data_IF_802342611461
#
_entry.id   IF_802342611461
#
_cell.length_a   1.000
_cell.length_b   1.000
_cell.length_c   1.000
_cell.angle_alpha   90.00
_cell.angle_beta   90.00
_cell.angle_gamma   90.00
#
_symmetry.space_group_name_H-M   'P 1'
#
loop_
_entity.id
_entity.type
_entity.pdbx_description
1 polymer ?
#
# COMPACT_ATOMS: atom_id res chain seq x y z
N UNK A 1 -14.57 -0.68 -6.85
CA UNK A 1 -13.18 -0.63 -6.00
C UNK A 1 -12.20 -0.99 -7.23
N UNK A 2 -10.94 -0.41 -7.09
CA UNK A 2 -10.03 -0.97 -8.02
C UNK A 2 -9.69 -2.61 -7.90
N UNK A 3 -9.57 -3.45 -6.85
CA UNK A 3 -10.04 -4.89 -7.40
C UNK A 3 -11.08 -5.53 -8.01
N UNK A 4 -12.22 -4.65 -7.63
CA UNK A 4 -13.36 -5.28 -8.29
C UNK A 4 -13.53 -5.03 -9.76
N UNK A 5 -13.18 -3.33 -10.25
CA UNK A 5 -12.57 -3.45 -12.11
C UNK A 5 -11.65 -4.75 -12.50
N UNK A 6 -10.67 -4.97 -11.86
CA UNK A 6 -9.95 -5.92 -12.71
C UNK A 6 -10.64 -6.84 -12.85
N UNK A 7 -11.48 -7.61 -11.87
CA UNK A 7 -12.45 -8.65 -12.27
C UNK A 7 -13.82 -8.60 -13.24
N UNK A 8 -14.05 -7.43 -13.31
CA UNK A 8 -15.15 -7.24 -14.10
C UNK A 8 -14.41 -7.02 -15.36
N UNK A 9 -13.16 -6.77 -15.58
CA UNK A 9 -12.20 -6.75 -16.84
C UNK A 9 -11.85 -7.98 -17.11
N UNK A 10 -12.16 -8.98 -16.68
CA UNK A 10 -11.78 -10.40 -16.99
C UNK A 10 -10.29 -10.85 -16.73
N UNK A 11 -9.56 -9.95 -15.51
CA UNK A 11 -9.02 -10.48 -14.51
C UNK A 11 -8.82 -11.30 -13.59
N UNK A 12 -7.68 -11.93 -13.22
CA UNK A 12 -8.19 -12.69 -12.10
C UNK A 12 -8.26 -12.04 -10.50
N UNK A 13 -7.61 -10.71 -10.44
CA UNK A 13 -7.95 -9.95 -9.34
C UNK A 13 -7.70 -10.34 -7.83
N UNK A 14 -6.70 -11.79 -8.47
CA UNK A 14 -6.14 -12.45 -6.80
C UNK A 14 -5.29 -11.52 -6.22
N UNK A 15 -3.98 -10.68 -6.85
CA UNK A 15 -3.08 -9.99 -6.18
C UNK A 15 -3.81 -9.30 -5.43
N UNK A 16 -4.67 -8.35 -6.62
CA UNK A 16 -5.29 -6.93 -6.05
C UNK A 16 -6.46 -7.11 -4.64
N UNK A 17 -6.80 -8.40 -4.68
CA UNK A 17 -8.15 -8.77 -3.67
C UNK A 17 -6.97 -9.09 -1.99
N UNK A 18 -6.39 -9.84 -2.42
CA UNK A 18 -5.18 -9.74 -1.29
C UNK A 18 -4.56 -8.61 -0.99
N UNK A 19 -4.21 -7.69 -1.86
CA UNK A 19 -3.75 -6.54 -1.31
C UNK A 19 -4.83 -6.00 -0.31
N UNK A 20 -6.16 -5.46 -0.64
CA UNK A 20 -7.44 -4.82 -0.64
C UNK A 20 -7.69 -5.34 1.04
N UNK A 21 -7.44 -6.21 0.92
CA UNK A 21 -7.92 -6.84 2.34
C UNK A 21 -6.80 -6.92 3.31
N UNK A 22 -5.81 -6.96 3.35
CA UNK A 22 -4.67 -7.02 3.79
C UNK A 22 -4.36 -5.70 4.44
N UNK A 23 -4.43 -4.55 3.77
CA UNK A 23 -4.11 -3.22 3.67
C UNK A 23 -5.63 -2.30 4.26
N UNK A 24 -6.92 -3.02 4.03
CA UNK A 24 -8.27 -2.49 4.64
C UNK A 24 -8.22 -2.79 6.17
N UNK A 25 -7.77 -4.40 6.47
CA UNK A 25 -7.95 -5.13 7.80
C UNK A 25 -6.61 -4.33 8.57
N UNK A 26 -6.01 -3.45 8.18
CA UNK A 26 -4.41 -3.24 8.90
C UNK A 26 -5.12 -1.67 9.26
N UNK A 27 -5.76 -0.83 8.40
CA UNK A 27 -6.12 0.34 8.49
C UNK A 27 -7.44 0.46 9.13
N UNK A 28 -8.62 -0.73 9.22
CA UNK A 28 -9.50 -1.15 9.92
C UNK A 28 -8.58 -1.17 11.89
N UNK A 29 -7.75 -2.27 11.78
CA UNK A 29 -6.95 -2.30 13.36
C UNK A 29 -6.55 -1.01 13.87
N UNK A 30 -6.04 0.20 12.87
CA UNK A 30 -5.07 0.88 13.03
C UNK A 30 -6.52 1.94 13.85
N UNK A 31 -7.64 2.28 12.95
CA UNK A 31 -7.92 3.17 13.62
C UNK A 31 -9.05 2.69 14.95
N UNK A 32 -8.90 1.33 15.00
CA UNK A 32 -9.71 0.91 16.13
C UNK A 32 -9.00 1.27 17.25
N UNK A 33 -7.65 1.26 17.09
CA UNK A 33 -6.42 1.53 18.39
C UNK A 33 -6.75 3.12 18.38
N UNK A 34 -6.44 3.71 17.52
CA UNK A 34 -6.37 5.33 17.04
C UNK A 34 -7.92 6.14 18.48
N UNK A 35 -9.04 5.15 18.09
CA UNK A 35 -10.39 5.65 18.26
C UNK A 35 -10.60 5.13 19.86
N UNK A 36 -9.66 3.99 20.28
CA UNK A 36 -9.43 3.81 21.56
C UNK A 36 -9.02 5.07 22.42
N UNK A 37 -7.60 5.61 22.08
CA UNK A 37 -7.24 6.36 22.67
C UNK A 37 -8.03 7.80 23.02
N UNK A 38 -9.05 8.11 21.88
CA UNK A 38 -10.13 9.12 21.64
C UNK A 38 -11.19 9.08 22.59
N UNK A 39 -11.86 8.21 22.89
CA UNK A 39 -12.52 7.42 23.83
C UNK A 39 -12.00 6.83 25.51
N UNK A 40 -10.88 6.76 25.72
CA UNK A 40 -10.35 6.59 26.63
C UNK A 40 -10.87 5.12 27.33
N UNK A 41 -10.53 5.15 28.81
CA UNK A 41 -11.42 4.23 29.49
C UNK A 41 -12.72 4.01 29.48
N UNK A 42 -14.00 5.04 28.39
CA UNK A 42 -14.77 5.17 28.70
C UNK A 42 -15.06 3.38 27.36
N UNK A 43 -14.55 3.37 26.64
CA UNK A 43 -14.37 1.90 25.78
C UNK A 43 -14.08 0.88 26.34
N UNK A 44 -13.71 0.93 27.73
CA UNK A 44 -13.64 -0.50 28.23
C UNK A 44 -14.76 -0.58 28.65
N UNK A 45 -15.97 0.15 29.28
CA UNK A 45 -17.69 0.12 29.66
C UNK A 45 -18.27 -0.87 28.83
N UNK A 46 -19.12 -1.50 29.66
CA UNK A 46 -19.85 -2.64 28.64
C UNK A 46 -20.80 -1.59 27.99
N UNK A 47 -21.44 -1.81 27.17
CA UNK A 47 -22.18 -1.42 26.12
C UNK A 47 -21.60 -0.12 25.39
N UNK A 48 -20.49 0.12 25.38
CA UNK A 48 -19.84 1.22 24.67
C UNK A 48 -19.55 0.66 23.19
N UNK A 49 -19.87 1.18 22.08
CA UNK A 49 -20.17 0.61 20.84
C UNK A 49 -18.44 0.09 20.12
N UNK A 50 -17.99 1.38 20.37
CA UNK A 50 -16.58 0.53 19.89
C UNK A 50 -16.00 -0.17 21.22
N UNK A 51 -16.19 -0.67 22.24
CA UNK A 51 -15.77 -1.52 22.77
C UNK A 51 -15.73 -2.84 22.67
N UNK A 52 -17.30 -2.82 22.07
CA UNK A 52 -18.15 -4.29 22.14
C UNK A 52 -18.19 -5.01 20.86
N UNK A 53 -17.70 -3.62 19.84
CA UNK A 53 -17.44 -4.22 18.50
C UNK A 53 -15.35 -4.35 18.29
N UNK A 54 -14.78 -4.22 19.20
CA UNK A 54 -13.34 -4.10 19.13
C UNK A 54 -12.83 -5.29 18.49
N UNK A 55 -13.28 -6.34 19.27
CA UNK A 55 -12.86 -7.55 18.75
C UNK A 55 -13.16 -8.33 17.35
N UNK A 56 -14.14 -7.86 16.78
CA UNK A 56 -14.04 -7.29 15.18
C UNK A 56 -13.19 -7.13 14.35
N UNK A 57 -12.83 -6.09 14.88
CA UNK A 57 -12.28 -5.14 13.65
C UNK A 57 -10.51 -5.88 13.87
N UNK A 58 -9.86 -6.52 15.06
CA UNK A 58 -9.30 -7.52 15.19
C UNK A 58 -9.30 -8.88 14.26
N UNK A 59 -10.38 -9.08 14.29
CA UNK A 59 -10.45 -10.57 13.98
C UNK A 59 -10.32 -10.56 12.22
N UNK A 60 -11.15 -9.33 11.35
CA UNK A 60 -10.77 -9.20 10.17
C UNK A 60 -9.36 -9.20 9.89
N UNK A 61 -8.21 -9.49 10.65
CA UNK A 61 -6.81 -9.17 10.34
C UNK A 61 -6.04 -10.66 10.35
N UNK A 62 -7.37 -11.59 10.96
CA UNK A 62 -7.12 -12.98 10.88
C UNK A 62 -7.86 -13.93 9.67
N UNK A 63 -9.23 -13.52 9.70
CA UNK A 63 -10.09 -14.05 8.93
C UNK A 63 -9.96 -14.33 7.36
N UNK A 64 -10.63 -14.95 6.67
CA UNK A 64 -9.99 -15.08 4.86
C UNK A 64 -8.53 -15.00 4.60
N UNK A 65 -7.56 -15.84 5.90
CA UNK A 65 -6.13 -16.03 5.71
C UNK A 65 -5.51 -14.81 6.41
N UNK A 66 -4.88 -15.44 7.47
CA UNK A 66 -3.83 -13.84 8.44
C UNK A 66 -3.27 -13.60 7.37
N UNK A 67 -2.40 -12.09 7.43
CA UNK A 67 -2.73 -10.98 6.34
C UNK A 67 -1.05 -11.07 6.59
N UNK A 68 -0.34 -12.12 7.70
CA UNK A 68 1.42 -11.89 7.07
C UNK A 68 1.66 -12.96 6.02
N UNK A 69 0.54 -14.41 6.12
CA UNK A 69 0.53 -15.64 5.13
C UNK A 69 -0.01 -14.74 3.82
N UNK A 70 -1.23 -14.17 4.32
CA UNK A 70 -1.39 -13.63 2.47
C UNK A 70 -0.29 -12.43 1.67
N UNK A 71 0.46 -11.61 2.85
CA UNK A 71 1.99 -10.98 2.65
C UNK A 71 2.62 -11.95 1.92
N UNK A 72 3.14 -12.85 2.37
CA UNK A 72 4.34 -13.93 1.65
C UNK A 72 3.42 -14.60 -0.07
N UNK A 73 1.68 -14.84 0.18
CA UNK A 73 1.07 -15.42 -1.29
C UNK A 73 1.59 -14.40 -2.34
N UNK A 74 0.82 -12.72 -1.40
CA UNK A 74 0.90 -11.66 -2.30
C UNK A 74 2.42 -11.73 -3.28
N UNK A 75 3.57 -11.50 -2.62
CA UNK A 75 5.30 -11.84 -3.02
C UNK A 75 4.90 -13.06 -4.13
N UNK A 76 4.74 -14.26 -3.76
CA UNK A 76 4.97 -15.38 -4.09
C UNK A 76 4.16 -15.36 -6.14
N UNK A 77 2.88 -14.81 -5.78
CA UNK A 77 2.11 -14.31 -6.98
C UNK A 77 2.91 -13.48 -7.78
N UNK A 78 3.29 -12.76 -7.57
CA UNK A 78 4.70 -11.20 -8.28
C UNK A 78 6.01 -12.32 -8.23
N UNK A 79 6.28 -13.31 -8.10
CA UNK A 79 7.66 -13.81 -8.32
C UNK A 79 7.12 -14.70 -9.41
N UNK A 80 5.71 -15.19 -9.47
CA UNK A 80 5.75 -16.75 -11.03
C UNK A 80 6.37 -15.33 -12.13
N UNK A 81 5.73 -14.03 -12.26
CA UNK A 81 6.20 -13.77 -13.07
C UNK A 81 7.42 -12.98 -13.41
N UNK A 82 8.10 -13.07 -12.62
CA UNK A 82 9.71 -12.98 -12.54
C UNK A 82 10.55 -13.66 -14.04
N UNK A 83 11.24 -13.23 -14.48
CA UNK A 83 12.16 -14.12 -15.80
C UNK A 83 12.43 -15.26 -15.42
N UNK A 84 13.38 -15.25 -14.19
CA UNK A 84 14.41 -16.14 -13.46
C UNK A 84 13.22 -17.47 -13.06
N UNK A 85 11.60 -17.27 -12.64
CA UNK A 85 10.88 -18.09 -12.89
C UNK A 85 10.16 -18.72 -13.64
N UNK A 86 10.51 -18.16 -14.74
CA UNK A 86 9.63 -18.72 -16.41
C UNK A 86 11.07 -19.59 -17.35
N UNK A 87 11.91 -19.66 -16.69
CA UNK A 87 13.26 -20.25 -17.38
C UNK A 87 13.63 -19.40 -18.64
N UNK A 88 13.36 -17.88 -18.60
CA UNK A 88 13.78 -17.31 -19.51
C UNK A 88 15.13 -17.08 -20.05
N UNK A 89 15.92 -16.93 -20.92
CA UNK A 89 16.99 -16.90 -21.53
C UNK A 89 17.70 -15.30 -20.94
N UNK A 90 19.11 -15.99 -20.59
CA UNK A 90 19.91 -14.59 -19.76
C UNK A 90 19.55 -13.07 -20.59
N UNK A 91 19.53 -13.00 -21.78
CA UNK A 91 18.86 -12.13 -22.38
C UNK A 91 17.59 -11.26 -21.88
N UNK A 92 16.35 -11.95 -21.67
CA UNK A 92 15.21 -11.44 -21.26
C UNK A 92 14.99 -10.88 -20.07
N UNK A 93 16.27 -11.51 -19.60
CA UNK A 93 16.63 -10.94 -17.92
C UNK A 93 17.07 -10.08 -18.20
N UNK A 94 18.28 -9.95 -18.97
CA UNK A 94 19.00 -8.19 -19.26
C UNK A 94 17.97 -7.14 -19.44
N UNK A 95 17.40 -7.91 -20.52
CA UNK A 95 16.06 -6.66 -21.28
C UNK A 95 15.09 -6.32 -20.36
N UNK A 96 14.84 -7.30 -19.06
CA UNK A 96 14.12 -6.80 -17.71
C UNK A 96 14.66 -5.83 -16.94
N UNK A 97 15.53 -6.51 -16.73
CA UNK A 97 16.54 -5.30 -15.97
C UNK A 97 17.03 -4.18 -16.13
N UNK A 98 17.08 -3.92 -17.31
CA UNK A 98 17.62 -2.75 -18.19
C UNK A 98 16.23 -2.27 -18.06
N UNK A 99 15.34 -2.42 -18.70
CA UNK A 99 14.18 -1.80 -18.44
C UNK A 99 13.75 -1.03 -17.10
N UNK A 100 13.53 -2.27 -16.18
CA UNK A 100 13.66 -1.47 -14.73
C UNK A 100 14.13 -0.32 -14.38
N UNK A 101 15.83 -0.22 -14.34
CA UNK A 101 16.59 0.92 -14.71
C UNK A 101 16.16 2.14 -15.26
N UNK A 102 15.85 1.60 -16.58
CA UNK A 102 14.70 2.67 -17.72
C UNK A 102 13.61 3.26 -16.99
N UNK A 103 12.98 2.67 -16.66
CA UNK A 103 11.53 2.94 -16.04
C UNK A 103 11.74 3.53 -14.70
N UNK A 104 13.10 3.85 -14.29
CA UNK A 104 13.09 4.31 -12.78
C UNK A 104 12.89 6.22 -12.99
N UNK A 105 13.56 5.85 -14.68
CA UNK A 105 13.71 7.76 -14.86
C UNK A 105 12.41 8.22 -15.80
N UNK A 106 11.77 6.97 -15.96
CA UNK A 106 10.85 7.14 -16.99
C UNK A 106 9.08 7.82 -16.38
N UNK A 107 8.58 8.83 -15.88
CA UNK A 107 7.71 9.48 -15.91
C UNK A 107 6.58 9.70 -16.10
N UNK A 108 6.51 8.56 -17.49
CA UNK A 108 5.29 9.14 -18.47
C UNK A 108 4.17 8.66 -18.27
N UNK A 109 3.75 7.79 -17.35
CA UNK A 109 2.63 7.11 -16.71
C UNK A 109 1.84 8.29 -15.70
N UNK A 110 2.32 8.63 -15.32
CA UNK A 110 2.04 10.07 -14.14
C UNK A 110 1.97 11.41 -14.68
N UNK A 111 2.39 11.37 -15.76
CA UNK A 111 1.42 13.06 -16.58
C UNK A 111 0.24 12.82 -16.81
N UNK A 112 -0.11 11.99 -16.55
CA UNK A 112 -1.90 12.06 -16.52
C UNK A 112 -2.59 12.82 -15.34
N UNK A 113 -1.72 12.15 -14.47
CA UNK A 113 -2.21 13.13 -13.03
C UNK A 113 -2.33 14.30 -13.07
N UNK A 114 -3.79 14.91 -13.19
CA UNK A 114 -4.03 16.54 -13.18
C UNK A 114 -3.08 17.50 -11.89
N UNK A 115 -2.77 16.58 -10.56
CA UNK A 115 -2.70 17.47 -9.54
C UNK A 115 -1.23 17.34 -9.26
N UNK A 116 -0.50 18.22 -9.14
CA UNK A 116 1.20 18.30 -8.96
C UNK A 116 1.74 17.94 -7.92
N UNK A 117 1.29 17.30 -7.36
CA UNK A 117 1.70 17.00 -5.92
C UNK A 117 1.15 15.17 -5.85
N UNK A 118 -0.12 15.04 -6.20
CA UNK A 118 -0.39 13.87 -6.46
C UNK A 118 0.90 13.19 -7.54
N UNK A 119 1.02 13.79 -8.46
CA UNK A 119 1.76 13.22 -9.48
C UNK A 119 3.78 13.48 -8.68
N UNK A 120 3.94 14.27 -7.73
CA UNK A 120 5.35 13.94 -6.94
C UNK A 120 5.01 12.59 -6.15
N UNK A 121 3.96 12.69 -5.64
CA UNK A 121 3.53 11.06 -4.42
C UNK A 121 3.92 9.76 -5.82
N UNK A 122 3.03 9.77 -6.98
CA UNK A 122 3.01 8.64 -7.50
C UNK A 122 4.40 8.48 -8.31
N UNK A 123 5.18 8.89 -8.63
CA UNK A 123 6.86 8.69 -9.41
C UNK A 123 7.69 8.29 -7.73
N UNK A 124 7.38 8.74 -6.63
CA UNK A 124 7.86 8.55 -5.27
C UNK A 124 7.35 6.82 -5.30
N UNK A 125 6.20 6.37 -5.57
CA UNK A 125 5.72 5.32 -5.22
C UNK A 125 6.01 4.61 -6.37
N UNK A 126 6.10 4.58 -7.30
CA UNK A 126 7.26 3.88 -9.06
C UNK A 126 8.24 3.87 -8.58
N UNK A 127 8.87 4.45 -7.96
CA UNK A 127 10.70 4.47 -7.88
C UNK A 127 10.58 3.78 -6.39
N UNK A 128 9.97 3.72 -5.64
CA UNK A 128 10.02 2.85 -4.54
C UNK A 128 9.40 1.13 -5.01
N UNK A 129 8.52 1.09 -6.15
CA UNK A 129 8.23 -0.12 -6.50
C UNK A 129 9.66 -0.77 -7.64
N UNK A 130 9.69 0.06 -7.82
CA UNK A 130 11.18 -0.59 -9.08
C UNK A 130 12.14 -0.53 -8.52
N UNK A 131 12.72 0.04 -7.14
CA UNK A 131 13.16 -0.50 -6.27
C UNK A 131 13.19 -1.98 -5.43
N UNK A 132 11.79 -2.02 -5.07
CA UNK A 132 11.64 -3.09 -4.33
C UNK A 132 11.50 -4.61 -5.32
N UNK A 133 11.41 -4.16 -7.11
CA UNK A 133 11.38 -5.39 -7.90
C UNK A 133 12.94 -5.97 -8.11
N UNK A 134 13.95 -4.64 -8.09
CA UNK A 134 15.39 -5.25 -7.60
C UNK A 134 15.66 -5.88 -6.94
N UNK A 135 15.36 -5.35 -5.63
CA UNK A 135 15.36 -6.27 -4.32
C UNK A 135 14.73 -7.66 -4.40
N UNK A 136 13.86 -7.89 -5.01
CA UNK A 136 13.39 -9.29 -5.63
C UNK A 136 13.90 -9.96 -6.04
N UNK A 137 14.79 -9.63 -7.33
CA UNK A 137 15.33 -9.92 -8.14
C UNK A 137 16.78 -10.27 -7.53
N UNK A 138 17.09 -9.20 -6.29
CA UNK A 138 18.55 -10.10 -6.13
C UNK A 138 18.04 -11.22 -4.74
N UNK A 139 17.09 -11.04 -3.89
CA UNK A 139 16.75 -12.01 -3.22
C UNK A 139 16.54 -13.64 -3.88
N UNK A 140 15.75 -13.52 -5.13
CA UNK A 140 15.69 -14.82 -6.07
C UNK A 140 16.83 -15.19 -6.75
N UNK A 141 18.20 -14.57 -6.70
CA UNK A 141 19.40 -14.96 -7.18
C UNK A 141 19.76 -15.23 -6.16
N UNK A 142 19.96 -14.90 -5.20
CA UNK A 142 21.03 -15.19 -3.54
C UNK A 142 20.32 -16.30 -3.45
N UNK A 143 19.04 -16.56 -2.97
CA UNK A 143 18.10 -17.72 -2.18
C UNK A 143 17.54 -18.68 -2.92
N UNK A 144 17.42 -18.43 -4.31
CA UNK A 144 16.55 -19.52 -5.62
C UNK A 144 15.72 -20.55 -4.67
N UNK A 145 15.60 -21.22 -4.42
CA UNK A 145 14.86 -22.49 -4.30
C UNK A 145 14.70 -22.36 -2.81
N UNK A 146 15.10 -21.75 -2.04
CA UNK A 146 15.32 -21.90 -0.34
C UNK A 146 14.78 -20.34 0.17
N UNK A 147 14.25 -19.47 -0.52
CA UNK A 147 14.10 -17.94 -0.56
C UNK A 147 12.66 -18.22 -0.42
N UNK A 148 12.09 -19.52 0.66
CA UNK A 148 10.66 -19.60 1.24
C UNK A 148 10.96 -19.48 2.65
N UNK A 149 12.37 -19.97 2.90
CA UNK A 149 12.75 -19.79 4.55
C UNK A 149 12.65 -18.63 4.51
N UNK A 150 13.13 -17.32 4.17
CA UNK A 150 13.26 -16.00 4.12
C UNK A 150 11.94 -15.03 4.50
N UNK A 151 11.13 -16.07 5.61
CA UNK A 151 9.80 -15.09 6.13
C UNK A 151 9.87 -13.60 5.91
N UNK A 152 10.52 -13.77 7.46
CA UNK A 152 11.03 -11.91 8.06
C UNK A 152 11.30 -11.38 6.66
N UNK A 153 12.15 -11.17 5.66
CA UNK A 153 12.77 -10.85 4.39
C UNK A 153 11.72 -10.71 3.75
N UNK A 154 10.86 -11.45 3.37
CA UNK A 154 10.26 -11.77 2.37
C UNK A 154 8.92 -10.82 2.48
N UNK A 155 7.94 -10.96 4.23
CA UNK A 155 7.35 -10.28 4.67
C UNK A 155 7.52 -8.76 4.76
N UNK A 156 8.96 -7.95 4.88
CA UNK A 156 8.97 -7.02 4.96
C UNK A 156 8.93 -6.09 3.83
N UNK A 157 9.31 -6.51 2.38
CA UNK A 157 9.30 -6.69 1.35
C UNK A 157 8.07 -6.16 0.72
N UNK A 158 7.36 -7.28 1.36
CA UNK A 158 5.73 -7.57 0.69
C UNK A 158 5.34 -6.43 1.46
N UNK A 159 5.74 -5.82 2.77
CA UNK A 159 4.94 -5.02 3.39
C UNK A 159 5.15 -3.37 2.45
N UNK A 160 6.32 -3.51 2.20
CA UNK A 160 6.56 -1.95 1.18
C UNK A 160 6.05 -2.15 -0.26
N UNK A 161 6.07 -3.19 -1.01
CA UNK A 161 5.34 -3.48 -2.28
C UNK A 161 3.61 -3.05 -1.99
N UNK A 162 2.69 -3.93 -0.34
CA UNK A 162 1.67 -3.13 -0.48
C UNK A 162 1.56 -1.65 -0.47
N UNK A 163 2.29 -1.46 0.60
CA UNK A 163 2.45 0.18 0.85
C UNK A 163 2.19 1.27 -0.10
N UNK A 164 3.54 1.09 -1.19
CA UNK A 164 3.17 1.67 -2.45
C UNK A 164 2.39 1.26 -3.78
N UNK A 165 2.10 -0.19 -3.30
CA UNK A 165 0.57 0.28 -4.63
C UNK A 165 -0.33 0.52 -3.97
N UNK A 166 -0.75 0.63 -2.70
CA UNK A 166 -2.00 1.19 -1.79
C UNK A 166 -1.75 2.66 -1.84
N UNK A 167 -0.65 3.36 -2.66
CA UNK A 167 -0.47 4.73 -2.69
C UNK A 167 -1.02 5.11 -3.53
N UNK A 168 -0.53 4.28 -5.08
CA UNK A 168 -0.92 4.74 -6.23
C UNK A 168 -2.51 4.27 -6.62
N UNK A 169 -3.01 3.16 -5.63
CA UNK A 169 -4.30 3.31 -5.98
C UNK A 169 -5.20 4.71 -5.01
N UNK A 170 -4.65 5.36 -3.82
CA UNK A 170 -5.49 6.45 -3.38
C UNK A 170 -4.59 7.50 -4.20
N UNK A 171 -3.88 8.02 -4.74
CA UNK A 171 -3.41 8.72 -5.46
C UNK A 171 -4.49 8.33 -6.78
N UNK A 172 -4.74 7.98 -7.58
CA UNK A 172 -5.73 7.66 -8.89
C UNK A 172 -6.89 7.41 -8.34
N UNK A 173 -7.33 7.24 -7.34
CA UNK A 173 -9.04 7.58 -7.06
C UNK A 173 -8.87 9.19 -6.67
N UNK A 174 -7.96 9.67 -5.86
CA UNK A 174 -8.05 10.72 -5.73
C UNK A 174 -8.19 12.08 -6.90
N UNK A 175 -7.54 11.70 -7.40
CA UNK A 175 -7.24 12.46 -8.95
C UNK A 175 -8.60 12.09 -10.02
N UNK A 176 -8.88 10.80 -9.80
CA UNK A 176 -10.53 10.50 -10.45
C UNK A 176 -11.45 11.54 -9.97
N UNK A 177 -11.99 11.28 -8.30
CA UNK A 177 -12.45 12.51 -7.91
C UNK A 177 -12.41 13.81 -7.80
N UNK A 178 -11.23 14.39 -8.56
CA UNK A 178 -11.36 15.91 -8.71
C UNK A 178 -11.50 16.80 -7.36
N UNK A 179 -11.98 16.44 -6.07
CA UNK A 179 -12.35 17.22 -5.29
C UNK A 179 -11.16 17.52 -4.04
N UNK A 180 -11.26 18.51 -3.31
CA UNK A 180 -9.87 18.90 -2.72
C UNK A 180 -10.16 18.26 -1.21
N UNK A 181 -10.87 17.49 -0.98
CA UNK A 181 -11.20 16.80 0.31
C UNK A 181 -10.25 15.68 0.21
N UNK A 182 -10.71 14.78 -1.03
CA UNK A 182 -9.90 13.53 -1.81
C UNK A 182 -8.72 13.59 -2.04
N UNK A 183 -8.14 14.69 -2.59
CA UNK A 183 -6.70 15.55 -2.97
C UNK A 183 -5.57 15.41 -1.64
N UNK A 184 -6.32 16.28 -0.72
CA UNK A 184 -5.90 16.18 0.60
C UNK A 184 -5.72 15.19 1.74
N UNK A 185 -6.75 14.25 1.33
CA UNK A 185 -6.93 13.12 2.36
C UNK A 185 -6.06 12.44 1.65
N UNK A 186 -5.95 11.75 0.60
CA UNK A 186 -4.67 11.08 -0.18
C UNK A 186 -3.35 11.60 -0.06
N UNK A 187 -3.00 12.82 -0.15
CA UNK A 187 -1.79 13.74 0.46
C UNK A 187 -1.32 13.22 1.80
N UNK A 188 -2.48 13.31 2.76
CA UNK A 188 -2.41 12.89 3.94
C UNK A 188 -1.88 11.82 4.48
N UNK A 189 -2.68 11.00 3.87
CA UNK A 189 -2.37 9.49 3.79
C UNK A 189 -0.68 8.86 3.06
N UNK A 190 -0.38 9.14 1.36
CA UNK A 190 0.40 8.41 1.37
C UNK A 190 1.72 8.85 1.66
N UNK A 191 1.96 10.30 2.01
CA UNK A 191 3.24 10.94 2.75
C UNK A 191 4.04 10.17 3.39
N UNK A 192 3.38 9.88 4.25
CA UNK A 192 3.64 8.98 5.77
C UNK A 192 4.03 7.75 5.51
N UNK A 193 3.10 6.93 4.78
CA UNK A 193 3.48 5.64 4.01
C UNK A 193 4.59 5.42 3.12
N UNK A 194 4.83 6.94 2.34
CA UNK A 194 6.04 7.15 1.53
C UNK A 194 7.17 7.06 2.01
N UNK A 195 7.23 8.10 3.15
CA UNK A 195 8.31 8.75 4.07
C UNK A 195 8.57 7.58 4.87
N UNK A 196 7.80 6.39 5.72
CA UNK A 196 8.54 5.35 6.21
C UNK A 196 9.01 3.91 5.66
N UNK A 197 8.94 4.12 4.46
CA UNK A 197 9.39 3.21 3.31
C UNK A 197 10.79 3.71 2.68
N UNK A 198 10.95 5.21 2.66
CA UNK A 198 12.17 5.76 1.97
C UNK A 198 12.96 6.09 3.64
N UNK A 199 12.91 5.80 4.52
CA UNK A 199 13.72 5.85 5.95
C UNK A 199 13.41 7.53 5.91
N UNK A 200 12.86 8.34 5.40
CA UNK A 200 12.95 9.99 6.19
C UNK A 200 11.68 10.20 6.99
N UNK A 201 12.37 11.40 7.53
CA UNK A 201 10.89 12.09 8.67
C UNK A 201 9.84 12.98 7.91
N UNK A 202 9.27 12.96 8.34
CA UNK A 202 8.29 14.02 7.90
C UNK A 202 8.51 15.43 8.52
N UNK A 203 8.13 15.98 7.70
CA UNK A 203 8.57 17.80 7.90
C UNK A 203 7.07 18.50 8.63
N UNK A 204 7.66 19.59 9.15
CA UNK A 204 7.11 20.51 9.71
C UNK A 204 5.35 21.12 8.49
N UNK A 205 5.68 20.88 7.33
CA UNK A 205 4.71 20.64 6.28
C UNK A 205 3.36 20.09 6.46
N UNK A 206 3.93 18.75 6.30
CA UNK A 206 3.28 17.48 6.47
C UNK A 206 2.46 17.22 7.68
N UNK A 207 3.12 17.60 8.86
CA UNK A 207 2.19 17.94 10.16
C UNK A 207 1.25 19.12 10.25
N UNK A 208 1.39 20.49 9.42
CA UNK A 208 0.56 21.02 9.35
C UNK A 208 -0.83 20.81 8.44
N UNK A 209 -0.67 19.87 7.42
CA UNK A 209 -1.58 19.63 6.50
C UNK A 209 -2.44 18.48 7.22
N UNK A 210 -2.12 17.58 8.12
CA UNK A 210 -2.84 16.62 9.12
C UNK A 210 -3.91 17.69 10.05
N UNK A 211 -3.01 18.37 10.70
CA UNK A 211 -3.91 19.26 11.27
C UNK A 211 -5.27 19.84 10.83
N UNK A 212 -4.79 20.61 9.42
CA UNK A 212 -5.50 20.90 8.33
C UNK A 212 -6.81 20.21 8.38
N UNK A 213 -6.71 18.58 7.60
CA UNK A 213 -7.60 17.54 7.42
C UNK A 213 -8.40 17.30 8.79
N UNK A 214 -7.66 17.37 9.59
CA UNK A 214 -8.85 17.57 10.78
C UNK A 214 -9.45 18.16 10.97
N UNK A 215 -9.51 19.47 10.89
CA UNK A 215 -10.25 20.66 11.08
C UNK A 215 -11.35 20.70 9.91
N UNK A 216 -11.07 20.54 8.69
CA UNK A 216 -11.62 20.19 7.11
C UNK A 216 -12.80 18.90 7.65
N UNK A 217 -12.35 18.03 8.11
CA UNK A 217 -13.17 16.44 8.91
C UNK A 217 -14.15 17.05 9.76
N UNK A 218 -13.98 18.19 10.76
CA UNK A 218 -14.88 18.38 11.80
C UNK A 218 -15.96 19.47 11.09
N UNK A 219 -15.82 20.38 10.26
CA UNK A 219 -16.41 21.65 9.61
C UNK A 219 -17.67 20.79 8.84
N UNK A 220 -17.55 19.33 8.01
CA UNK A 220 -18.25 18.63 7.61
C UNK A 220 -19.83 18.24 9.03
N UNK A 221 -19.52 17.75 10.03
CA UNK A 221 -19.93 17.24 10.64
C UNK A 221 -20.88 18.36 10.86
N UNK A 222 -20.80 19.59 11.03
CA UNK A 222 -21.74 20.77 11.69
C UNK A 222 -22.97 21.60 10.86
N UNK A 223 -23.06 20.53 9.82
CA UNK A 223 -24.46 21.19 9.08
C UNK A 223 -25.14 19.92 8.54
#
# INVERSE_FOLDING_TARGET
>A
GWSSSVIDGGGSGELEAILTKVVAGRCLRQVAVDALGIHGGRAFLVGHPLGDSFHDHFAAGIYEGESDLLGLALFKGIAKHHPLALNKNFLEWMRWRCSRSLNYFSAKEDSVLLDGELRDLAIQARRGLITMSLQADRLLRRHGRTLAEQQLILANLSNQIQGFISCLAVIHFADRRADSASVHAAVCWCRPVIMKFLGKPLGSRDYKRLAELGRFSLGSHSD
#
